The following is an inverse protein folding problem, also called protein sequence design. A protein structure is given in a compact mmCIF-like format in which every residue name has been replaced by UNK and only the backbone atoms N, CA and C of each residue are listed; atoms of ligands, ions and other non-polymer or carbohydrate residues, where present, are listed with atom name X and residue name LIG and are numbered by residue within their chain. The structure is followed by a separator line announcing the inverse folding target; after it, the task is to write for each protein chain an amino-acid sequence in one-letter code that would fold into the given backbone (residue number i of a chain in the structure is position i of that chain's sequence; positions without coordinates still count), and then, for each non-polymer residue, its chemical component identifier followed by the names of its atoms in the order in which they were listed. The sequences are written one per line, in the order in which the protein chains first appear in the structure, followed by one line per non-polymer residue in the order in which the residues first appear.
data_IF_602669173765
#
_entry.id   IF_602669173765
#
_cell.length_a   1.000
_cell.length_b   1.000
_cell.length_c   1.000
_cell.angle_alpha   90.00
_cell.angle_beta   90.00
_cell.angle_gamma   90.00
#
_symmetry.space_group_name_H-M   'P 1'
#
loop_
_entity.id
_entity.type
_entity.pdbx_description
1 polymer ?
#
# COMPACT_ATOMS: atom_id res chain seq x y z
N UNK A 1 -71.84 31.32 30.41
CA UNK A 1 -70.32 30.90 30.50
C UNK A 1 -69.76 29.57 29.93
N UNK A 2 -70.82 28.57 29.55
CA UNK A 2 -70.11 27.33 28.76
C UNK A 2 -70.02 27.44 27.82
N UNK A 3 -71.02 28.19 26.99
CA UNK A 3 -70.35 27.81 25.27
C UNK A 3 -69.28 28.39 24.80
N UNK A 4 -68.61 29.27 25.50
CA UNK A 4 -67.18 30.56 24.94
C UNK A 4 -66.54 29.31 25.06
N UNK A 5 -66.37 28.62 26.28
CA UNK A 5 -65.54 27.33 26.65
C UNK A 5 -65.16 26.64 25.70
N UNK A 6 -66.33 25.96 25.10
CA UNK A 6 -66.51 24.87 24.12
C UNK A 6 -66.30 25.59 22.30
N UNK A 7 -65.83 26.50 22.19
CA UNK A 7 -65.45 27.35 21.09
C UNK A 7 -64.27 27.70 21.03
N UNK A 8 -63.62 27.78 22.42
CA UNK A 8 -62.10 27.76 22.67
C UNK A 8 -61.31 26.34 22.51
N UNK A 9 -62.03 25.51 22.86
CA UNK A 9 -61.32 23.99 22.75
C UNK A 9 -61.88 23.05 21.45
N UNK A 10 -62.46 23.70 20.77
CA UNK A 10 -62.77 22.50 19.46
C UNK A 10 -61.80 23.72 18.25
N UNK A 11 -61.67 25.31 18.69
CA UNK A 11 -60.39 26.01 17.63
C UNK A 11 -58.93 25.33 17.35
N UNK A 12 -58.68 25.08 18.64
CA UNK A 12 -58.02 24.77 18.61
C UNK A 12 -56.97 23.64 18.47
N UNK A 13 -57.86 22.32 17.80
CA UNK A 13 -57.04 20.89 17.27
C UNK A 13 -57.30 21.17 16.09
N UNK A 14 -58.18 22.32 15.19
CA UNK A 14 -58.63 22.21 13.89
C UNK A 14 -57.12 23.43 13.46
N UNK A 15 -56.65 24.37 14.16
CA UNK A 15 -55.52 25.42 14.00
C UNK A 15 -54.31 24.48 13.64
N UNK A 16 -53.99 23.55 14.86
CA UNK A 16 -53.21 22.83 15.07
C UNK A 16 -52.94 21.54 13.71
N UNK A 17 -53.67 21.00 13.60
CA UNK A 17 -54.14 20.10 12.30
C UNK A 17 -54.22 21.05 11.03
N UNK A 18 -54.28 22.31 11.01
CA UNK A 18 -53.77 23.24 9.81
C UNK A 18 -52.80 23.03 9.39
N UNK A 19 -51.96 23.45 10.27
CA UNK A 19 -50.87 23.95 10.68
C UNK A 19 -49.76 22.50 9.92
N UNK A 20 -49.77 21.31 11.01
CA UNK A 20 -49.05 20.06 10.40
C UNK A 20 -48.71 19.94 8.45
N UNK A 21 -50.55 20.13 8.37
CA UNK A 21 -50.57 19.97 6.82
C UNK A 21 -50.19 20.78 5.73
N UNK A 22 -49.56 21.97 6.56
CA UNK A 22 -48.49 22.91 6.05
C UNK A 22 -47.34 22.96 5.95
N UNK A 23 -47.03 21.87 6.52
CA UNK A 23 -45.47 21.53 7.34
C UNK A 23 -44.75 21.21 5.67
N UNK A 24 -43.87 21.61 5.13
CA UNK A 24 -43.43 21.06 4.15
C UNK A 24 -42.60 19.62 4.07
N UNK A 25 -43.34 18.31 3.60
CA UNK A 25 -43.12 17.51 3.39
C UNK A 25 -41.84 17.32 2.63
N UNK A 26 -40.58 16.84 3.49
CA UNK A 26 -38.97 16.74 3.57
C UNK A 26 -39.11 15.79 2.79
N UNK A 27 -39.48 15.62 1.39
CA UNK A 27 -39.27 14.69 0.24
C UNK A 27 -38.19 15.40 -0.60
N UNK A 28 -37.91 16.60 -0.37
CA UNK A 28 -36.53 17.23 -0.86
C UNK A 28 -35.40 16.82 -0.73
N UNK A 29 -34.81 16.46 0.39
CA UNK A 29 -33.01 16.21 0.73
C UNK A 29 -32.88 14.67 0.51
N UNK A 30 -33.77 13.60 -0.06
CA UNK A 30 -33.57 12.57 -0.93
C UNK A 30 -33.43 12.86 -2.09
N UNK A 31 -33.85 13.35 -3.14
CA UNK A 31 -33.87 13.53 -4.36
C UNK A 31 -32.47 14.25 -4.91
N UNK A 32 -31.67 15.22 -4.08
CA UNK A 32 -30.69 16.20 -3.83
C UNK A 32 -29.47 15.37 -3.70
N UNK A 33 -29.43 14.17 -2.98
CA UNK A 33 -28.65 13.39 -2.52
C UNK A 33 -28.53 12.30 -3.78
N UNK A 34 -29.54 12.07 -4.40
CA UNK A 34 -29.87 11.51 -5.63
C UNK A 34 -29.32 12.23 -6.82
N UNK A 35 -29.45 13.18 -7.13
CA UNK A 35 -28.65 14.05 -8.45
C UNK A 35 -27.30 14.32 -8.18
N UNK A 36 -26.80 14.51 -6.96
CA UNK A 36 -25.35 14.72 -6.74
C UNK A 36 -24.38 13.42 -7.06
N UNK A 37 -25.19 12.17 -7.63
CA UNK A 37 -24.00 11.08 -8.03
C UNK A 37 -24.56 10.97 -9.88
N UNK A 38 -24.72 12.20 -10.50
CA UNK A 38 -24.78 11.81 -11.76
C UNK A 38 -23.57 12.02 -12.19
N UNK A 39 -23.29 10.89 -13.20
CA UNK A 39 -21.70 10.74 -14.50
C UNK A 39 -21.42 11.73 -14.71
N UNK A 40 -19.86 11.62 -14.86
CA UNK A 40 -19.63 12.87 -15.46
C UNK A 40 -18.53 14.09 -14.73
N UNK A 41 -18.42 13.90 -13.24
CA UNK A 41 -17.60 15.13 -12.67
C UNK A 41 -16.18 14.89 -13.12
N UNK A 42 -15.82 15.20 -14.08
CA UNK A 42 -14.40 15.58 -14.41
C UNK A 42 -13.57 16.30 -13.10
N UNK A 43 -12.61 15.52 -12.89
CA UNK A 43 -11.60 15.66 -11.89
C UNK A 43 -10.61 16.95 -11.79
N UNK A 44 -10.91 18.23 -11.21
CA UNK A 44 -10.32 19.42 -11.58
C UNK A 44 -9.16 19.60 -11.89
N UNK A 45 -8.21 18.87 -11.52
CA UNK A 45 -6.57 18.40 -12.06
C UNK A 45 -5.96 16.85 -12.27
N UNK A 46 -5.12 16.94 -12.51
CA UNK A 46 -4.39 15.83 -12.73
C UNK A 46 -3.89 15.13 -11.04
N UNK A 47 -4.29 14.08 -10.66
CA UNK A 47 -4.09 13.44 -9.19
C UNK A 47 -2.84 13.87 -8.76
N UNK A 48 -2.61 14.28 -7.26
CA UNK A 48 -1.39 14.72 -6.75
C UNK A 48 -0.36 13.59 -6.82
N UNK A 49 1.35 13.84 -7.37
CA UNK A 49 1.88 12.84 -7.14
C UNK A 49 2.15 12.20 -5.84
N UNK A 50 1.93 10.98 -5.82
CA UNK A 50 2.38 10.30 -4.28
C UNK A 50 3.96 10.25 -4.24
N UNK A 51 4.02 11.24 -3.43
CA UNK A 51 5.56 11.37 -2.89
C UNK A 51 6.38 10.42 -2.22
N UNK A 52 7.66 9.74 -1.79
CA UNK A 52 8.47 8.79 -1.22
C UNK A 52 7.92 9.61 0.42
N UNK A 53 8.02 8.72 1.13
CA UNK A 53 8.10 8.85 2.45
C UNK A 53 9.13 9.90 3.02
N UNK A 54 9.10 10.79 3.39
CA UNK A 54 9.86 11.50 3.49
C UNK A 54 9.44 12.50 5.31
N UNK A 55 10.56 12.31 6.14
CA UNK A 55 10.26 12.60 7.43
C UNK A 55 11.04 13.47 8.04
N UNK A 56 10.40 14.21 8.70
CA UNK A 56 11.58 15.33 9.74
C UNK A 56 12.24 14.55 10.60
N UNK A 57 13.61 14.81 10.84
CA UNK A 57 14.38 14.02 12.06
C UNK A 57 13.85 14.70 13.30
N UNK A 58 13.31 14.02 14.16
CA UNK A 58 12.76 14.69 15.53
C UNK A 58 13.00 13.39 16.07
N UNK A 59 12.92 13.90 17.17
CA UNK A 59 12.83 12.61 19.00
C UNK A 59 11.19 12.81 18.92
N UNK A 60 11.11 11.39 19.05
CA UNK A 60 9.52 10.54 19.34
C UNK A 60 9.06 11.60 19.54
N UNK A 61 9.13 11.75 20.96
CA UNK A 61 8.20 13.26 21.60
C UNK A 61 7.60 14.41 21.27
N UNK A 62 8.70 14.94 20.74
CA UNK A 62 8.73 16.09 19.64
C UNK A 62 7.72 16.00 18.49
N UNK A 63 7.92 14.80 17.87
CA UNK A 63 6.70 14.73 16.98
C UNK A 63 5.43 13.79 17.66
N UNK A 64 4.99 13.61 18.44
CA UNK A 64 3.90 13.39 19.27
C UNK A 64 3.37 14.58 19.50
N UNK A 65 3.95 15.52 19.68
CA UNK A 65 3.54 16.83 20.46
C UNK A 65 3.07 17.81 19.05
N UNK A 66 3.45 17.77 18.12
CA UNK A 66 3.58 18.47 17.02
C UNK A 66 2.32 17.60 16.34
N UNK A 67 2.29 16.22 15.79
CA UNK A 67 1.27 15.38 15.39
C UNK A 67 -0.25 15.73 16.50
N UNK A 68 -0.17 15.94 17.70
CA UNK A 68 -1.56 16.18 18.71
C UNK A 68 -1.85 17.92 18.64
N UNK A 69 -0.89 18.66 18.08
CA UNK A 69 -1.38 19.83 17.62
C UNK A 69 -2.30 20.13 16.22
N UNK A 70 -1.83 18.78 15.87
CA UNK A 70 -2.87 18.85 13.91
C UNK A 70 -4.12 19.13 14.58
N UNK A 71 -5.03 19.44 14.38
CA UNK A 71 -6.38 19.46 14.79
C UNK A 71 -6.88 17.89 13.92
N UNK A 72 -7.72 17.43 14.23
CA UNK A 72 -8.57 16.32 13.13
C UNK A 72 -10.31 16.97 12.57
N UNK A 73 -9.87 16.80 11.09
CA UNK A 73 -10.81 17.65 10.28
C UNK A 73 -12.22 17.84 10.77
N UNK A 74 -12.52 18.36 11.16
CA UNK A 74 -14.52 18.49 10.67
C UNK A 74 -15.38 18.25 10.12
N UNK A 75 -14.61 17.89 8.54
CA UNK A 75 -15.23 17.71 7.46
C UNK A 75 -16.18 16.33 7.69
N UNK A 76 -16.99 15.97 6.89
CA UNK A 76 -17.41 14.88 6.63
C UNK A 76 -16.73 13.49 6.36
N UNK A 77 -16.45 12.61 7.46
CA UNK A 77 -16.24 11.62 6.77
C UNK A 77 -16.53 10.10 6.48
N UNK A 78 -17.21 9.97 5.32
CA UNK A 78 -18.54 9.20 5.17
C UNK A 78 -17.02 7.76 5.15
N UNK A 79 -17.88 6.48 5.40
CA UNK A 79 -17.67 5.18 5.25
C UNK A 79 -17.20 5.12 3.83
N UNK A 80 -15.83 4.31 3.46
CA UNK A 80 -15.47 3.99 2.27
C UNK A 80 -16.61 2.86 1.74
N UNK A 81 -16.97 2.99 0.45
CA UNK A 81 -17.43 1.98 -0.25
C UNK A 81 -17.13 0.56 -0.31
N UNK A 82 -17.74 -0.81 0.41
CA UNK A 82 -17.74 -2.02 0.03
C UNK A 82 -16.76 -2.19 -1.13
N UNK A 83 -15.24 -2.54 -1.29
CA UNK A 83 -14.55 -2.93 -2.09
C UNK A 83 -14.70 -4.90 -2.39
N UNK A 84 -15.16 -5.04 -3.55
CA UNK A 84 -15.37 -6.63 -3.91
C UNK A 84 -14.29 -6.81 -5.10
N UNK A 85 -13.19 -7.98 -4.79
CA UNK A 85 -12.34 -8.32 -5.57
C UNK A 85 -12.61 -8.87 -6.62
N UNK A 86 -12.51 -8.47 -7.98
CA UNK A 86 -12.70 -9.27 -9.48
C UNK A 86 -11.13 -9.72 -9.80
N UNK A 87 -11.52 -10.93 -10.51
CA UNK A 87 -10.00 -11.63 -10.43
C UNK A 87 -9.67 -13.08 -10.60
N UNK A 88 -8.77 -13.73 -11.54
CA UNK A 88 -9.29 -15.35 -10.99
C UNK A 88 -8.71 -15.67 -9.63
N UNK A 89 -8.84 -16.87 -9.35
CA UNK A 89 -8.66 -17.28 -7.67
C UNK A 89 -7.12 -17.40 -7.30
N UNK A 90 -6.29 -17.19 -8.57
CA UNK A 90 -4.84 -16.95 -8.54
C UNK A 90 -4.58 -15.82 -7.69
N UNK A 91 -5.05 -14.88 -8.86
CA UNK A 91 -5.30 -13.10 -8.21
C UNK A 91 -5.39 -12.89 -6.80
N UNK A 92 -6.91 -13.71 -6.11
CA UNK A 92 -7.45 -13.47 -5.19
C UNK A 92 -6.34 -13.98 -4.14
N UNK A 93 -6.06 -15.27 -4.46
CA UNK A 93 -4.94 -15.35 -3.16
C UNK A 93 -3.95 -14.84 -2.88
N UNK A 94 -3.28 -14.39 -4.52
CA UNK A 94 -2.09 -13.44 -4.55
C UNK A 94 -2.35 -11.97 -3.51
N UNK A 95 -3.99 -11.75 -4.03
CA UNK A 95 -4.12 -9.70 -3.48
C UNK A 95 -4.26 -10.23 -1.88
N UNK A 96 -5.13 -11.37 -1.11
CA UNK A 96 -5.31 -11.89 -0.08
C UNK A 96 -3.71 -11.91 0.67
N UNK A 97 -2.85 -12.63 0.46
CA UNK A 97 -1.28 -12.84 1.09
C UNK A 97 -0.74 -11.39 0.77
N UNK A 98 -0.91 -10.47 0.13
CA UNK A 98 0.09 -9.06 -0.02
C UNK A 98 -0.67 -8.37 1.15
N UNK A 99 -2.39 -8.19 1.33
CA UNK A 99 -3.21 -7.49 2.34
C UNK A 99 -2.62 -7.85 3.22
N UNK A 100 -2.72 -9.24 3.71
CA UNK A 100 -2.22 -9.65 4.93
C UNK A 100 -0.83 -9.54 5.26
N UNK A 101 0.42 -9.48 4.41
CA UNK A 101 1.44 -9.12 4.22
C UNK A 101 1.28 -7.61 5.05
N UNK A 102 0.56 -6.74 4.71
CA UNK A 102 0.76 -5.23 4.67
C UNK A 102 0.19 -4.53 6.13
N UNK A 103 -0.69 -5.52 6.45
CA UNK A 103 -1.63 -5.35 7.96
C UNK A 103 -0.64 -6.10 9.02
N UNK A 104 0.08 -7.54 8.60
CA UNK A 104 1.19 -8.18 9.83
C UNK A 104 2.34 -7.04 10.26
N UNK A 105 2.79 -6.02 9.10
CA UNK A 105 4.28 -6.07 9.16
C UNK A 105 3.48 -4.50 9.86
N UNK A 106 2.40 -3.76 9.43
CA UNK A 106 2.47 -2.27 9.83
C UNK A 106 1.56 -2.53 11.12
N UNK A 107 0.93 -3.12 11.58
CA UNK A 107 0.05 -3.10 12.56
C UNK A 107 0.40 -4.34 13.80
N UNK A 108 1.31 -5.73 13.18
CA UNK A 108 1.40 -6.39 13.93
C UNK A 108 0.23 -7.25 14.16
N UNK A 109 -0.19 -8.59 14.93
CA UNK A 109 -1.22 -9.07 15.35
C UNK A 109 -2.55 -8.37 15.97
N UNK A 110 -2.57 -7.00 15.45
CA UNK A 110 -3.69 -6.10 16.27
C UNK A 110 -5.05 -6.11 15.03
N UNK A 111 -6.02 -7.08 14.97
CA UNK A 111 -6.96 -6.67 14.44
C UNK A 111 -7.72 -5.82 14.23
N UNK A 112 -7.68 -4.63 14.67
CA UNK A 112 -8.30 -3.60 14.59
C UNK A 112 -7.24 -2.60 13.66
N UNK A 113 -5.92 -2.23 14.17
CA UNK A 113 -4.97 -1.57 13.54
C UNK A 113 -4.91 -2.48 12.07
N UNK A 114 -5.31 -3.43 11.73
CA UNK A 114 -4.97 -4.51 10.64
C UNK A 114 -5.93 -4.25 9.52
N UNK A 115 -7.47 -4.17 9.94
CA UNK A 115 -8.59 -3.98 9.05
C UNK A 115 -8.29 -1.91 8.88
N UNK A 116 -7.41 -1.12 9.75
CA UNK A 116 -7.51 0.23 9.60
C UNK A 116 -6.57 -0.28 8.26
N UNK A 117 -5.38 -0.76 8.12
CA UNK A 117 -4.20 -0.89 7.01
C UNK A 117 -5.34 -1.18 6.02
N UNK A 118 -5.80 -2.41 6.21
CA UNK A 118 -6.28 -2.93 4.96
C UNK A 118 -7.30 -1.96 4.07
N UNK A 119 -8.16 -1.32 5.05
CA UNK A 119 -9.23 -0.29 4.01
C UNK A 119 -7.67 0.77 3.07
N UNK A 120 -6.85 1.53 4.34
CA UNK A 120 -5.72 2.51 3.40
C UNK A 120 -5.52 1.37 1.69
N UNK A 121 -5.47 0.37 2.11
CA UNK A 121 -4.82 -0.55 0.69
C UNK A 121 -5.89 -0.10 -0.40
N UNK A 122 -7.25 -0.64 -0.63
CA UNK A 122 -8.27 -0.87 -0.89
C UNK A 122 -8.59 0.59 -1.45
N UNK A 123 -8.85 1.86 -0.40
CA UNK A 123 -9.00 3.00 -0.74
C UNK A 123 -7.92 3.62 -2.31
N UNK A 124 -6.44 2.64 -1.74
CA UNK A 124 -5.16 3.33 -3.01
C UNK A 124 -5.64 2.50 -4.40
N UNK A 125 -5.99 1.07 -4.15
CA UNK A 125 -6.21 0.48 -5.27
C UNK A 125 -7.19 1.20 -6.33
N UNK A 126 -8.64 2.11 -5.33
CA UNK A 126 -9.79 2.93 -6.29
C UNK A 126 -9.50 3.98 -7.05
N UNK A 127 -7.48 4.45 -6.20
CA UNK A 127 -7.88 5.98 -6.60
C UNK A 127 -6.32 6.22 -7.71
N UNK A 128 -6.71 6.95 -8.84
CA UNK A 128 -6.45 6.85 -10.07
C UNK A 128 -4.36 7.28 -9.40
N UNK A 129 -4.12 7.79 -8.64
CA UNK A 129 -3.07 8.39 -8.14
C UNK A 129 -1.79 7.16 -7.95
N UNK A 130 -2.73 5.92 -7.49
CA UNK A 130 -2.08 4.11 -6.98
C UNK A 130 -1.79 3.32 -8.05
N UNK A 131 -1.29 2.10 -8.08
CA UNK A 131 -1.70 0.97 -8.68
C UNK A 131 -2.69 0.29 -8.84
N UNK A 132 -3.11 -0.60 -9.73
CA UNK A 132 -4.67 -0.84 -9.81
C UNK A 132 -4.69 -2.05 -8.53
N UNK A 133 -4.01 -3.06 -8.73
CA UNK A 133 -3.33 -4.46 -8.03
C UNK A 133 -3.15 -3.44 -6.66
N UNK A 134 -3.99 -4.84 -5.66
CA UNK A 134 -3.37 -5.04 -4.18
C UNK A 134 -1.70 -5.24 -3.90
N UNK A 135 -1.21 -6.40 -4.74
CA UNK A 135 -0.15 -6.58 -4.58
C UNK A 135 1.05 -5.00 -5.34
N UNK A 136 0.40 -4.60 -5.96
CA UNK A 136 0.83 -3.48 -6.92
C UNK A 136 1.37 -1.87 -5.97
N UNK A 137 0.10 -1.64 -5.05
CA UNK A 137 -0.03 -1.09 -4.06
C UNK A 137 1.08 -1.68 -3.07
N UNK A 138 0.82 -2.61 -2.45
CA UNK A 138 1.57 -3.30 -1.14
C UNK A 138 3.09 -2.92 -1.39
N UNK A 139 3.48 -3.17 -2.39
CA UNK A 139 5.16 -3.70 -2.88
C UNK A 139 5.35 -2.60 -3.90
N UNK A 140 4.78 -1.09 -4.10
CA UNK A 140 5.12 -0.17 -4.54
C UNK A 140 6.61 0.43 -4.47
N UNK A 141 7.72 0.15 -5.20
CA UNK A 141 8.78 0.60 -4.75
C UNK A 141 9.63 -0.06 -4.36
N UNK A 142 9.51 -1.60 -4.33
CA UNK A 142 10.01 -2.67 -3.30
C UNK A 142 11.59 -2.66 -4.16
N UNK A 143 11.51 -2.29 -4.96
CA UNK A 143 12.72 -2.12 -5.90
C UNK A 143 14.00 -1.68 -5.43
N UNK A 144 13.07 -0.31 -4.78
CA UNK A 144 14.65 1.05 -3.89
C UNK A 144 15.36 -0.34 -2.56
N UNK A 145 15.87 1.23 -2.08
CA UNK A 145 16.58 0.56 -0.85
C UNK A 145 15.48 0.90 0.26
N UNK A 146 15.31 2.52 -0.11
CA UNK A 146 13.81 3.76 0.66
C UNK A 146 13.26 4.09 -0.17
N UNK A 147 12.18 4.72 1.00
CA UNK A 147 11.18 5.24 0.24
C UNK A 147 10.32 4.36 -0.77
N UNK A 148 9.95 3.03 -0.02
CA UNK A 148 8.84 2.14 -0.12
C UNK A 148 7.68 2.93 0.02
N UNK A 149 6.85 2.32 -0.59
CA UNK A 149 5.34 2.36 0.13
C UNK A 149 4.88 2.18 1.30
N UNK A 150 5.15 0.74 1.79
CA UNK A 150 5.46 0.54 3.03
C UNK A 150 6.88 0.23 3.13
N UNK A 151 7.48 0.16 4.10
CA UNK A 151 9.06 0.25 4.87
C UNK A 151 9.03 -1.29 4.84
N UNK A 152 8.13 -1.81 5.38
CA UNK A 152 8.70 -3.25 5.33
C UNK A 152 8.89 -4.49 4.17
N UNK A 153 8.45 -3.68 2.72
CA UNK A 153 9.12 -4.26 1.74
C UNK A 153 10.25 -3.76 1.07
N UNK A 154 10.99 -3.07 2.02
CA UNK A 154 12.66 -2.60 1.64
C UNK A 154 13.87 -2.50 2.90
N UNK A 155 12.89 -2.57 4.11
CA UNK A 155 13.78 -2.47 5.19
C UNK A 155 14.18 -3.77 5.75
N UNK A 156 14.35 -4.83 5.55
CA UNK A 156 14.62 -6.35 5.93
C UNK A 156 13.55 -6.67 6.44
N UNK A 157 12.32 -6.10 7.04
CA UNK A 157 11.72 -6.61 7.96
C UNK A 157 10.83 -8.08 7.53
N UNK A 158 10.63 -8.65 6.25
CA UNK A 158 10.64 -9.59 5.88
C UNK A 158 11.31 -10.71 6.17
N UNK A 159 12.05 -10.19 7.19
CA UNK A 159 13.01 -11.42 7.50
C UNK A 159 12.41 -12.09 8.18
N UNK A 160 11.62 -11.17 9.47
CA UNK A 160 11.10 -12.28 10.25
C UNK A 160 9.37 -12.87 9.77
N UNK A 161 9.70 -14.00 10.30
CA UNK A 161 8.11 -14.21 9.48
C UNK A 161 7.23 -14.92 10.79
N UNK A 162 5.69 -14.33 10.83
CA UNK A 162 4.79 -13.86 11.79
C UNK A 162 4.70 -15.55 11.99
N UNK A 163 4.17 -15.85 13.32
CA UNK A 163 3.40 -17.18 14.00
C UNK A 163 2.46 -17.37 12.48
N UNK A 164 2.15 -18.90 12.60
CA UNK A 164 1.21 -19.48 11.83
C UNK A 164 -0.23 -18.83 11.91
N UNK A 165 -0.29 -18.85 13.03
CA UNK A 165 -1.94 -17.99 13.96
C UNK A 165 -1.94 -16.80 13.30
N UNK A 166 -0.65 -16.04 13.34
CA UNK A 166 -0.76 -14.44 13.12
C UNK A 166 -1.37 -14.44 11.85
N UNK A 167 -0.54 -14.98 10.87
CA UNK A 167 -0.87 -15.34 9.48
C UNK A 167 -2.15 -15.74 8.70
N UNK A 168 -2.64 -16.35 9.57
CA UNK A 168 -3.83 -17.01 9.40
C UNK A 168 -4.94 -16.13 9.88
N UNK A 169 -4.77 -15.25 10.87
CA UNK A 169 -6.05 -14.12 11.14
C UNK A 169 -5.95 -13.09 9.47
N UNK A 170 -4.48 -12.55 9.80
CA UNK A 170 -4.13 -11.25 8.68
C UNK A 170 -4.99 -11.37 7.89
N UNK A 171 -4.78 -12.95 7.17
CA UNK A 171 -5.46 -13.66 6.16
C UNK A 171 -7.02 -13.49 6.02
N UNK A 172 -7.97 -14.17 7.67
CA UNK A 172 -8.98 -13.94 7.43
C UNK A 172 -10.08 -12.51 7.12
N UNK A 173 -9.06 -11.54 7.86
CA UNK A 173 -9.13 -10.05 7.68
C UNK A 173 -9.27 -9.44 6.47
N UNK A 174 -8.10 -10.06 5.72
CA UNK A 174 -7.69 -9.85 4.43
C UNK A 174 -8.76 -10.28 3.27
N UNK A 175 -9.49 -11.38 3.56
CA UNK A 175 -10.57 -12.09 2.92
C UNK A 175 -11.95 -11.03 2.95
N UNK A 176 -12.15 -10.87 4.32
CA UNK A 176 -13.29 -10.10 4.34
C UNK A 176 -13.47 -8.89 4.05
N UNK A 177 -12.32 -8.26 3.91
CA UNK A 177 -12.17 -6.84 3.62
C UNK A 177 -12.06 -6.74 1.60
N UNK A 178 -11.54 -8.11 1.05
CA UNK A 178 -11.94 -7.91 -0.57
C UNK A 178 -13.18 -8.57 -0.53
N UNK A 179 -13.29 -8.75 0.09
CA UNK A 179 -14.99 -9.41 -0.23
C UNK A 179 -16.23 -8.08 0.49
N UNK A 180 -15.73 -7.48 1.12
CA UNK A 180 -16.85 -6.08 1.09
C UNK A 180 -17.06 -5.33 2.58
N UNK A 181 -16.10 -6.28 3.38
CA UNK A 181 -15.85 -5.43 5.02
C UNK A 181 -15.36 -4.04 4.88
N UNK A 182 -15.93 -3.10 5.55
CA UNK A 182 -15.15 -1.75 5.45
C UNK A 182 -15.05 -1.23 7.22
N UNK A 183 -13.90 -0.58 7.30
CA UNK A 183 -13.37 -0.10 8.28
C UNK A 183 -13.61 0.95 8.50
N UNK A 184 -14.81 1.63 8.92
CA UNK A 184 -15.58 2.92 8.85
C UNK A 184 -14.88 3.98 9.54
N UNK A 185 -14.06 4.00 10.39
CA UNK A 185 -13.54 4.91 10.82
C UNK A 185 -12.32 5.81 10.11
N UNK A 186 -11.33 4.73 9.35
CA UNK A 186 -10.62 5.41 8.53
C UNK A 186 -11.37 6.12 7.33
N UNK A 187 -12.78 5.39 6.97
CA UNK A 187 -13.18 6.62 5.75
C UNK A 187 -12.58 6.13 3.95
N UNK A 188 -12.20 7.49 3.76
CA UNK A 188 -11.28 7.66 2.15
C UNK A 188 -10.02 7.68 2.79
N UNK A 189 -9.56 7.42 3.85
CA UNK A 189 -7.72 7.68 3.85
C UNK A 189 -7.28 7.37 2.78
N UNK A 190 -5.91 7.73 2.38
CA UNK A 190 -5.14 6.97 1.71
C UNK A 190 -3.73 7.63 2.40
N UNK A 191 -3.58 8.07 3.04
CA UNK A 191 -2.16 8.05 3.84
C UNK A 191 -2.51 7.78 5.58
N UNK A 192 -1.06 7.30 6.22
CA UNK A 192 -1.09 7.13 7.22
C UNK A 192 0.07 7.38 7.97
N UNK A 193 0.51 7.41 8.92
CA UNK A 193 2.13 7.53 9.94
C UNK A 193 1.48 6.84 11.31
N UNK A 194 2.73 6.54 12.35
CA UNK A 194 3.00 6.47 13.57
C UNK A 194 2.71 7.64 14.00
N UNK A 195 2.21 8.17 15.25
CA UNK A 195 2.25 9.43 16.29
C UNK A 195 3.68 9.86 16.81
N UNK A 196 4.61 8.95 16.29
CA UNK A 196 6.43 9.11 16.82
C UNK A 196 6.86 10.12 15.32
N UNK A 197 6.26 10.14 14.08
CA UNK A 197 6.86 10.68 13.29
C UNK A 197 6.39 11.68 12.63
N UNK A 198 6.69 12.68 11.82
CA UNK A 198 6.23 13.73 10.82
C UNK A 198 6.52 13.54 9.74
N UNK A 199 5.71 12.96 9.28
CA UNK A 199 6.13 12.97 7.46
C UNK A 199 5.78 14.55 6.92
N UNK A 200 6.47 14.91 5.89
CA UNK A 200 6.15 16.68 5.45
C UNK A 200 4.93 16.54 4.65
N UNK A 201 4.38 15.93 4.38
CA UNK A 201 3.17 16.33 4.03
C UNK A 201 2.02 15.87 4.74
N UNK A 202 2.27 15.91 6.27
CA UNK A 202 0.82 15.39 7.12
C UNK A 202 0.41 16.59 7.62
N UNK A 203 0.71 17.96 7.45
CA UNK A 203 -0.07 19.38 7.37
C UNK A 203 -0.73 19.35 6.65
N UNK A 204 -0.62 18.84 5.04
CA UNK A 204 -1.03 19.62 3.60
C UNK A 204 -2.41 18.42 3.36
N UNK A 205 -3.20 17.27 4.23
CA UNK A 205 -3.90 16.84 4.25
C UNK A 205 -4.74 16.56 5.65
N UNK A 206 -5.83 16.07 4.89
CA UNK A 206 -6.99 16.42 6.11
C UNK A 206 -6.75 15.25 7.17
N UNK A 207 -6.06 15.32 8.20
CA UNK A 207 -6.45 14.23 9.52
C UNK A 207 -7.36 14.00 9.87
N UNK A 208 -7.99 12.66 9.87
CA UNK A 208 -9.29 12.26 9.80
C UNK A 208 -9.93 11.09 11.10
N UNK A 209 -8.49 10.32 11.53
CA UNK A 209 -9.06 9.74 12.35
C UNK A 209 -7.72 9.30 13.34
N UNK A 210 -7.60 8.61 14.54
CA UNK A 210 -6.26 7.99 15.40
C UNK A 210 -6.68 6.18 15.53
N UNK A 211 -6.05 5.20 15.30
CA UNK A 211 -6.46 3.69 15.32
C UNK A 211 -5.36 3.66 16.11
N UNK A 212 -5.28 2.91 17.70
CA UNK A 212 -3.52 2.60 18.08
C UNK A 212 -3.13 4.21 18.29
N UNK A 213 -1.70 3.44 17.33
CA UNK A 213 -0.83 4.37 17.22
C UNK A 213 -0.42 5.38 15.83
N UNK A 214 -1.70 4.93 15.16
CA UNK A 214 -1.44 5.74 13.68
C UNK A 214 -2.49 6.23 13.43
N UNK A 215 -2.18 7.71 12.91
CA UNK A 215 -2.95 8.53 12.20
C UNK A 215 -3.28 9.04 10.86
N UNK A 216 -4.36 8.66 11.06
CA UNK A 216 -5.15 8.23 8.68
C UNK A 216 -5.82 9.87 8.14
N UNK A 217 -5.47 9.96 7.27
CA UNK A 217 -5.21 11.14 6.10
C UNK A 217 -6.00 11.14 4.77
N UNK A 218 -6.61 11.95 4.16
CA UNK A 218 -7.09 12.30 3.08
C UNK A 218 -6.33 13.25 2.33
N UNK A 219 -6.50 12.79 1.17
CA UNK A 219 -6.23 14.82 0.37
C UNK A 219 -7.13 15.79 0.59
N UNK A 220 -6.62 16.64 0.60
CA UNK A 220 -8.16 18.04 0.32
C UNK A 220 -8.76 17.74 -0.50
N UNK A 221 -10.21 18.57 -1.22
CA UNK A 221 -10.50 19.19 -2.08
C UNK A 221 -11.08 17.58 -2.29
N UNK A 222 -11.45 17.58 -4.24
CA UNK A 222 -11.99 16.74 -4.61
C UNK A 222 -10.93 15.96 -4.67
N UNK A 223 -9.66 15.20 -4.57
CA UNK A 223 -9.22 13.93 -4.81
C UNK A 223 -9.25 12.92 -3.06
N UNK A 224 -10.18 14.07 -2.30
CA UNK A 224 -10.26 13.40 -0.67
C UNK A 224 -11.58 13.00 -0.80
N UNK A 225 -12.37 13.14 -1.77
CA UNK A 225 -14.00 12.49 -1.72
C UNK A 225 -14.27 11.35 -2.33
N UNK A 226 -15.43 10.52 -2.17
CA UNK A 226 -15.74 9.58 -2.98
C UNK A 226 -15.49 9.46 -4.27
N UNK A 227 -15.89 10.14 -5.18
CA UNK A 227 -16.09 10.52 -6.83
C UNK A 227 -14.05 10.28 -7.08
N UNK A 228 -13.44 10.49 -6.65
CA UNK A 228 -12.05 10.27 -6.62
C UNK A 228 -11.56 8.48 -6.97
N UNK A 229 -12.56 8.02 -5.77
CA UNK A 229 -12.46 6.82 -5.55
C UNK A 229 -13.24 5.59 -6.57
N UNK A 230 -13.24 5.78 -7.93
CA UNK A 230 -13.86 4.82 -8.91
C UNK A 230 -13.05 4.38 -10.24
N UNK A 231 -11.80 4.78 -9.61
CA UNK A 231 -10.56 3.64 -10.83
C UNK A 231 -11.35 2.24 -11.13
N UNK A 232 -11.04 1.76 -12.35
CA UNK A 232 -10.81 0.04 -12.47
C UNK A 232 -9.80 -0.17 -11.63
N UNK A 233 -10.43 -1.60 -11.02
CA UNK A 233 -9.11 -2.22 -10.21
C UNK A 233 -8.69 -3.80 -11.38
N UNK A 234 -7.58 -3.88 -10.53
CA UNK A 234 -7.19 -5.70 -11.04
C UNK A 234 -7.26 -5.02 -12.56
N UNK A 235 -6.64 -4.26 -13.37
CA UNK A 235 -6.34 -4.69 -14.61
C UNK A 235 -4.93 -5.23 -15.32
N UNK A 236 -4.77 -6.26 -15.42
CA UNK A 236 -3.93 -7.07 -15.82
C UNK A 236 -3.50 -8.21 -14.62
N UNK A 237 -4.16 -8.37 -14.10
CA UNK A 237 -4.19 -9.36 -12.41
C UNK A 237 -3.15 -9.19 -11.70
N UNK A 238 -3.31 -9.91 -10.48
CA UNK A 238 -2.17 -9.61 -8.98
C UNK A 238 -0.92 -9.84 -9.55
N UNK A 239 0.29 -9.08 -9.62
CA UNK A 239 1.89 -9.39 -9.59
C UNK A 239 2.65 -10.44 -8.44
N UNK A 240 2.97 -11.03 -8.91
CA UNK A 240 3.69 -12.23 -8.55
C UNK A 240 5.15 -11.31 -7.71
N UNK A 241 4.90 -11.33 -6.11
CA UNK A 241 5.88 -10.83 -5.35
C UNK A 241 7.05 -11.76 -5.16
N UNK A 242 7.35 -11.94 -5.25
CA UNK A 242 8.73 -13.13 -4.85
C UNK A 242 9.18 -13.07 -3.30
N UNK A 243 9.34 -11.75 -2.94
CA UNK A 243 9.71 -11.55 -1.38
C UNK A 243 8.67 -11.88 -0.54
N UNK A 244 7.93 -12.46 -0.61
CA UNK A 244 6.99 -13.36 0.34
C UNK A 244 6.60 -14.66 -0.22
N UNK A 245 7.17 -15.12 -1.06
CA UNK A 245 7.40 -16.19 -1.84
C UNK A 245 6.82 -17.87 -0.45
N UNK A 246 8.20 -17.03 0.74
CA UNK A 246 8.47 -18.21 1.75
C UNK A 246 6.96 -18.40 2.85
N UNK A 247 5.97 -17.21 2.60
CA UNK A 247 4.79 -16.84 3.37
C UNK A 247 3.50 -17.36 2.21
N UNK A 248 3.87 -17.62 1.12
CA UNK A 248 2.51 -17.05 0.24
C UNK A 248 2.80 -18.40 -0.90
N UNK A 249 2.37 -19.79 -0.43
CA UNK A 249 2.42 -20.49 -1.68
C UNK A 249 2.41 -19.77 -3.54
N UNK A 250 0.95 -19.11 -3.18
CA UNK A 250 0.23 -17.86 -4.26
C UNK A 250 1.96 -17.28 -5.01
N UNK A 251 2.83 -16.74 -4.29
CA UNK A 251 3.68 -16.17 -5.01
C UNK A 251 4.75 -16.46 -4.94
N UNK A 252 4.79 -18.34 -4.17
CA UNK A 252 5.97 -19.11 -5.48
C UNK A 252 6.30 -19.29 -6.59
N UNK A 253 6.98 -19.63 -7.36
CA UNK A 253 7.53 -19.68 -8.42
C UNK A 253 7.72 -21.36 -9.00
N UNK A 254 6.79 -22.08 -8.31
CA UNK A 254 6.55 -23.47 -8.47
C UNK A 254 6.13 -23.84 -9.89
N UNK A 255 7.27 -24.18 -10.74
CA UNK A 255 6.83 -25.33 -12.03
C UNK A 255 5.83 -26.14 -11.42
N UNK A 256 4.39 -25.82 -12.52
CA UNK A 256 3.49 -26.84 -11.67
C UNK A 256 4.45 -28.21 -12.64
N UNK A 257 5.02 -28.86 -11.62
CA UNK A 257 4.39 -30.99 -11.34
C UNK A 257 3.57 -31.13 -11.88
N UNK A 258 3.62 -31.08 -13.50
CA UNK A 258 2.57 -32.10 -14.07
C UNK A 258 2.39 -33.55 -13.59
N UNK A 259 1.24 -33.61 -13.08
CA UNK A 259 1.23 -35.51 -12.87
C UNK A 259 1.79 -36.23 -13.82
N UNK A 260 2.65 -36.92 -14.02
CA UNK A 260 2.89 -38.29 -14.86
C UNK A 260 4.13 -37.91 -15.59
N UNK A 261 5.55 -36.82 -14.88
CA UNK A 261 6.66 -36.78 -15.95
C UNK A 261 7.69 -37.31 -14.44
N UNK A 262 7.92 -38.56 -13.96
CA UNK A 262 8.68 -39.21 -13.51
C UNK A 262 10.00 -39.90 -14.51
N UNK A 263 10.63 -38.66 -15.07
CA UNK A 263 11.75 -38.93 -15.93
C UNK A 263 13.05 -38.49 -14.71
N UNK A 264 13.69 -39.12 -14.51
CA UNK A 264 15.56 -39.16 -13.51
C UNK A 264 15.76 -38.04 -14.05
N UNK A 265 15.97 -36.74 -13.87
CA UNK A 265 16.63 -35.96 -14.64
C UNK A 265 18.16 -35.76 -13.78
N UNK A 266 18.85 -36.72 -13.42
CA UNK A 266 19.99 -36.44 -13.29
C UNK A 266 21.30 -35.42 -13.85
N UNK A 267 20.58 -35.07 -14.96
CA UNK A 267 21.48 -33.82 -15.69
C UNK A 267 20.85 -32.87 -15.20
N UNK A 268 20.26 -32.43 -14.46
CA UNK A 268 19.74 -31.30 -13.90
C UNK A 268 20.29 -30.79 -12.68
N UNK A 269 21.09 -31.65 -11.89
CA UNK A 269 21.26 -30.94 -10.64
C UNK A 269 22.69 -30.76 -11.10
N UNK A 270 23.59 -30.84 -12.14
CA UNK A 270 24.89 -30.69 -12.20
C UNK A 270 24.74 -29.05 -12.97
N UNK A 271 23.71 -28.77 -13.62
CA UNK A 271 23.49 -27.74 -14.20
C UNK A 271 22.90 -26.35 -13.53
N UNK A 272 22.04 -26.80 -12.30
CA UNK A 272 21.56 -26.12 -10.96
C UNK A 272 22.70 -25.79 -10.54
N UNK A 273 23.70 -26.63 -10.16
CA UNK A 273 24.54 -26.49 -9.41
C UNK A 273 25.95 -25.76 -10.66
N UNK A 274 26.14 -25.86 -11.40
CA UNK A 274 27.05 -24.73 -12.28
C UNK A 274 26.05 -23.35 -12.74
N UNK A 275 25.06 -23.19 -12.46
CA UNK A 275 24.53 -21.81 -12.49
C UNK A 275 24.58 -21.38 -11.23
N UNK A 276 24.46 -21.82 -9.83
CA UNK A 276 24.62 -21.52 -8.29
C UNK A 276 25.90 -21.06 -8.16
N UNK A 277 26.95 -21.81 -8.93
CA UNK A 277 28.63 -21.28 -9.05
C UNK A 277 28.88 -20.28 -9.66
N UNK A 278 27.79 -19.93 -10.52
CA UNK A 278 28.57 -18.66 -11.44
C UNK A 278 27.40 -17.39 -10.83
N UNK A 279 26.96 -17.60 -9.67
CA UNK A 279 25.96 -16.78 -9.17
C UNK A 279 27.18 -15.83 -8.07
N UNK A 280 27.62 -14.88 -8.52
CA UNK A 280 27.68 -13.71 -7.20
C UNK A 280 26.93 -13.79 -6.48
N UNK A 281 27.38 -14.31 -5.23
CA UNK A 281 27.12 -14.20 -3.80
C UNK A 281 27.86 -13.59 -2.57
N UNK A 282 27.07 -13.20 -1.45
CA UNK A 282 27.97 -12.63 -0.33
C UNK A 282 28.92 -13.13 -0.75
N UNK A 283 29.71 -14.33 -0.88
CA UNK A 283 31.27 -14.91 -0.07
C UNK A 283 31.97 -13.84 -1.15
N UNK A 284 31.15 -13.26 -2.25
CA UNK A 284 32.47 -12.45 -2.89
C UNK A 284 32.68 -11.48 -3.08
N UNK A 285 31.72 -10.37 -1.53
CA UNK A 285 32.16 -9.07 -1.13
C UNK A 285 33.62 -9.09 -0.80
N UNK A 286 33.97 -7.91 -1.05
CA UNK A 286 35.45 -7.30 -1.08
C UNK A 286 36.51 -8.13 -1.84
N UNK A 287 36.12 -8.97 -2.96
CA UNK A 287 36.81 -9.92 -4.22
C UNK A 287 36.73 -8.96 -5.50
N UNK A 288 37.92 -9.30 -6.25
CA UNK A 288 38.06 -9.10 -7.78
C UNK A 288 37.17 -9.53 -8.63
N UNK A 289 36.07 -9.44 -9.03
CA UNK A 289 35.22 -10.23 -10.00
C UNK A 289 34.99 -9.06 -11.50
N UNK A 290 35.41 -9.72 -12.81
CA UNK A 290 35.27 -9.30 -13.59
C UNK A 290 36.25 -7.79 -13.93
N UNK A 291 37.29 -8.21 -12.74
CA UNK A 291 38.39 -6.69 -13.05
C UNK A 291 38.02 -5.66 -12.41
N UNK A 292 36.98 -5.86 -11.59
CA UNK A 292 36.65 -4.95 -10.27
C UNK A 292 36.27 -5.83 -9.10
N UNK A 293 36.51 -5.17 -7.61
CA UNK A 293 36.01 -5.49 -6.59
C UNK A 293 34.70 -4.64 -6.31
N UNK A 294 33.98 -6.21 -5.59
CA UNK A 294 32.56 -6.38 -5.52
C UNK A 294 32.88 -5.35 -4.22
N UNK A 295 31.95 -4.29 -3.91
CA UNK A 295 31.81 -3.49 -2.25
C UNK A 295 30.89 -3.67 -1.62
N UNK A 296 29.34 -4.04 -2.31
CA UNK A 296 27.87 -4.73 -1.33
C UNK A 296 27.35 -5.56 -2.81
N UNK A 297 26.73 -5.78 -1.97
CA UNK A 297 25.05 -6.56 -3.06
C UNK A 297 23.66 -6.16 -2.53
N UNK A 298 23.01 -5.19 -2.73
CA UNK A 298 22.09 -5.21 -1.89
C UNK A 298 20.90 -5.81 -2.37
N UNK A 299 20.72 -6.45 -3.30
CA UNK A 299 19.91 -7.37 -3.68
C UNK A 299 20.66 -8.26 -4.51
N UNK A 300 20.25 -9.48 -5.10
CA UNK A 300 20.70 -10.46 -6.52
C UNK A 300 20.82 -9.74 -7.59
N UNK A 301 20.41 -8.76 -7.77
CA UNK A 301 20.38 -7.67 -9.11
C UNK A 301 21.25 -6.38 -8.48
N UNK A 302 21.53 -5.67 -7.89
CA UNK A 302 22.48 -4.87 -7.45
C UNK A 302 23.64 -4.83 -6.94
N UNK A 303 24.43 -4.36 -7.76
CA UNK A 303 26.15 -4.06 -7.16
C UNK A 303 26.63 -2.91 -6.96
N UNK A 304 27.22 -3.07 -5.94
CA UNK A 304 28.18 -1.84 -6.12
C UNK A 304 29.43 -2.17 -6.28
N UNK A 305 30.15 -1.68 -7.00
CA UNK A 305 31.72 -1.91 -7.55
C UNK A 305 32.67 -0.74 -7.36
N UNK A 306 33.72 -1.01 -6.83
CA UNK A 306 35.20 -0.33 -7.00
C UNK A 306 36.15 -0.56 -8.14
N UNK A 307 35.67 0.78 -8.99
CA UNK A 307 36.65 0.30 -10.86
C UNK A 307 38.02 0.68 -10.13
N UNK A 308 38.87 -0.44 -10.84
CA UNK A 308 40.59 0.21 -10.97
C UNK A 308 41.12 1.58 -11.52
N UNK A 309 42.01 2.42 -10.79
CA UNK A 309 42.23 3.86 -10.99
C UNK A 309 42.21 3.54 -12.61
N UNK A 310 42.23 4.73 -13.20
CA UNK A 310 42.24 5.18 -14.53
C UNK A 310 41.52 3.66 -15.21
N UNK A 311 40.60 3.19 -15.08
CA UNK A 311 39.50 2.32 -15.92
C UNK A 311 38.80 3.38 -16.93
N UNK A 312 38.77 2.88 -18.14
CA UNK A 312 37.78 3.74 -19.24
C UNK A 312 36.64 3.59 -18.99
N UNK A 313 35.91 4.48 -19.41
CA UNK A 313 34.26 4.21 -19.87
C UNK A 313 33.76 3.08 -20.28
N UNK A 314 34.86 2.72 -21.89
CA UNK A 314 34.66 1.85 -23.15
C UNK A 314 34.35 0.07 -22.15
N UNK A 315 35.58 -0.31 -21.24
CA UNK A 315 35.70 -1.23 -20.32
C UNK A 315 34.34 -1.67 -19.10
N UNK A 316 34.05 -0.39 -19.27
CA UNK A 316 32.49 -0.86 -18.05
C UNK A 316 31.70 -2.04 -18.51
N UNK A 317 31.42 -2.07 -19.96
CA UNK A 317 29.85 -2.43 -20.51
C UNK A 317 30.56 -4.53 -20.33
N UNK A 318 31.85 -4.77 -20.05
CA UNK A 318 32.63 -5.60 -19.87
C UNK A 318 32.72 -6.47 -19.30
N UNK A 319 32.63 -5.95 -17.74
CA UNK A 319 32.81 -5.89 -16.40
C UNK A 319 31.25 -6.26 -15.90
N UNK A 320 30.47 -5.32 -16.25
CA UNK A 320 28.74 -5.51 -16.39
C UNK A 320 28.60 -7.06 -16.93
N UNK A 321 29.32 -7.13 -18.13
CA UNK A 321 28.32 -8.66 -18.35
C UNK A 321 28.86 -9.90 -17.58
N UNK A 322 29.56 -9.82 -17.11
CA UNK A 322 30.09 -10.63 -15.74
C UNK A 322 28.90 -10.60 -14.50
N UNK A 323 28.35 -9.40 -14.31
CA UNK A 323 27.55 -9.15 -12.76
C UNK A 323 26.18 -9.61 -13.71
N UNK A 324 26.42 -9.24 -14.81
CA UNK A 324 24.33 -9.56 -15.14
C UNK A 324 23.86 -10.94 -15.96
N UNK A 325 25.39 -11.70 -16.15
CA UNK A 325 24.69 -12.61 -16.76
C UNK A 325 23.51 -13.28 -16.14
N UNK A 326 22.47 -14.00 -17.21
CA UNK A 326 21.36 -14.78 -16.13
C UNK A 326 20.31 -14.39 -15.54
N UNK A 327 20.39 -12.38 -15.85
CA UNK A 327 19.48 -12.21 -14.90
C UNK A 327 18.86 -11.13 -15.96
N UNK A 328 17.41 -11.00 -15.23
CA UNK A 328 16.06 -10.67 -16.29
C UNK A 328 16.79 -8.77 -15.98
N UNK A 329 16.95 -8.71 -15.07
CA UNK A 329 17.40 -7.11 -14.29
C UNK A 329 18.48 -7.03 -13.45
N UNK A 330 19.16 -5.86 -14.01
CA UNK A 330 20.78 -6.32 -13.28
C UNK A 330 21.17 -4.80 -13.51
N UNK A 331 21.15 -4.19 -12.42
CA UNK A 331 22.10 -3.05 -11.86
C UNK A 331 23.58 -3.12 -11.66
N UNK A 332 24.50 -2.19 -12.07
CA UNK A 332 25.67 -1.61 -11.36
C UNK A 332 25.92 -0.16 -11.47
N UNK A 333 26.48 0.24 -9.63
CA UNK A 333 27.24 0.97 -9.32
C UNK A 333 28.30 1.11 -9.07
N UNK A 334 29.56 2.09 -9.70
CA UNK A 334 30.78 2.05 -9.51
C UNK A 334 31.02 3.25 -9.55
N UNK A 335 31.97 3.66 -9.00
CA UNK A 335 33.34 4.29 -8.98
C UNK A 335 34.89 3.91 -8.60
N UNK A 336 35.63 4.89 -8.84
CA UNK A 336 36.94 4.31 -8.77
C UNK A 336 37.36 4.93 -6.97
N UNK A 337 38.73 4.10 -6.61
CA UNK A 337 38.91 4.11 -5.34
C UNK A 337 38.97 5.78 -4.36
N UNK A 338 38.34 6.43 -5.27
CA UNK A 338 39.16 8.32 -4.75
C UNK A 338 37.87 8.80 -4.58
N UNK A 339 36.51 8.58 -5.22
CA UNK A 339 35.30 8.85 -5.10
C UNK A 339 34.04 8.14 -4.48
N UNK A 340 34.78 7.08 -4.20
CA UNK A 340 33.56 5.99 -2.98
C UNK A 340 33.27 6.86 -1.81
N UNK A 341 32.01 7.04 -2.02
CA UNK A 341 31.19 7.19 -0.25
C UNK A 341 31.57 6.85 0.58
N UNK A 342 32.20 7.41 1.50
CA UNK A 342 32.65 6.98 3.11
C UNK A 342 31.85 6.54 3.89
N UNK A 343 30.49 6.57 3.58
CA UNK A 343 29.19 6.14 4.09
C UNK A 343 28.23 5.97 3.09
N UNK A 344 27.37 4.80 3.49
CA UNK A 344 26.24 4.24 2.69
C UNK A 344 25.08 4.22 3.58
#
# INVERSE_FOLDING_TARGET
MWIVWLALFAGLPAAVAGWEARAPRAGGEAHFARRGLSHGVRPPSPPPPVEPVAVYALPADRARALNAAIPFSRLANPAARPFRFEGSETDLARAVDCLAAAQIYEAGDDAVGERAVAQVVLNRVRHPAFPKTVCGVVFQGQERTTGCQFTFSCDGALARTPSPAAWDRARAIARGALAGDVFKPVGYATHYHTDWVVPYWSGSLDKLTRVGTHLFFRWRGWWGTPPAFRTRTNDGGEPLIGRIARLSPAHSMATPLLPGAITPMADSADAIAAQARQAIGLDQIGKSVGGVRLIALADMQSFLVELPRGSKPDSWPESARTFCAGRSQCRIMGWTANDAPKEL
#
